data_IF_656277056903
#
_entry.id   IF_656277056903
#
_cell.length_a   1.000
_cell.length_b   1.000
_cell.length_c   1.000
_cell.angle_alpha   90.00
_cell.angle_beta   90.00
_cell.angle_gamma   90.00
#
_symmetry.space_group_name_H-M   'P 1'
#
loop_
_entity.id
_entity.type
_entity.pdbx_description
1 polymer ?
#
# COMPACT_ATOMS: atom_id res chain seq x y z
N UNK A 1 -2.19 3.52 -18.55
CA UNK A 1 -1.74 1.96 -18.87
C UNK A 1 0.00 2.12 -17.78
N UNK A 2 0.05 1.15 -17.17
CA UNK A 2 1.29 1.68 -16.50
C UNK A 2 1.61 1.13 -17.60
N UNK A 3 3.34 1.70 -17.25
CA UNK A 3 4.69 1.77 -17.95
C UNK A 3 5.26 0.58 -17.67
N UNK A 4 6.09 -0.35 -18.66
CA UNK A 4 6.61 -1.43 -18.08
C UNK A 4 8.04 -0.73 -18.26
N UNK A 5 8.65 -0.05 -17.77
CA UNK A 5 9.92 0.62 -17.71
C UNK A 5 10.50 0.45 -16.15
N UNK A 6 11.60 0.34 -16.27
CA UNK A 6 12.62 0.63 -14.99
C UNK A 6 12.60 1.60 -14.10
N UNK A 7 11.86 2.63 -14.70
CA UNK A 7 11.94 4.23 -13.75
C UNK A 7 10.52 3.76 -13.04
N UNK A 8 11.01 4.78 -12.13
CA UNK A 8 10.05 5.39 -11.27
C UNK A 8 8.82 6.01 -11.64
N UNK A 9 7.47 6.28 -11.55
CA UNK A 9 6.34 6.73 -12.18
C UNK A 9 5.29 6.82 -11.11
N UNK A 10 4.40 7.55 -10.92
CA UNK A 10 3.67 8.47 -10.58
C UNK A 10 2.61 7.02 -10.03
N UNK A 11 1.91 7.33 -9.26
CA UNK A 11 0.69 5.71 -9.21
C UNK A 11 -0.58 6.10 -9.90
N UNK A 12 -0.65 5.36 -10.71
CA UNK A 12 -2.29 5.66 -11.41
C UNK A 12 -3.52 5.81 -10.92
N UNK A 13 -4.38 6.81 -11.13
CA UNK A 13 -5.71 6.92 -10.52
C UNK A 13 -6.51 5.59 -10.31
N UNK A 14 -6.13 5.18 -11.06
CA UNK A 14 -7.23 3.08 -11.22
C UNK A 14 -6.82 2.68 -9.97
N UNK A 15 -5.26 2.34 -9.38
CA UNK A 15 -4.60 1.94 -8.28
C UNK A 15 -5.36 2.77 -7.25
N UNK A 16 -5.04 3.90 -7.51
CA UNK A 16 -5.10 5.38 -5.92
C UNK A 16 -6.56 4.29 -4.78
N UNK A 17 -7.46 4.22 -5.46
CA UNK A 17 -9.06 3.89 -5.13
C UNK A 17 -8.61 2.42 -3.89
N UNK A 18 -7.98 1.41 -4.64
CA UNK A 18 -7.84 0.25 -4.22
C UNK A 18 -6.97 0.25 -2.90
N UNK A 19 -5.85 1.18 -3.09
CA UNK A 19 -4.74 1.44 -2.07
C UNK A 19 -5.63 2.67 -0.88
N UNK A 20 -6.53 3.19 -1.34
CA UNK A 20 -7.04 4.07 -0.43
C UNK A 20 -7.71 3.04 0.81
N UNK A 21 -8.88 2.23 -0.19
CA UNK A 21 -9.48 1.49 0.47
C UNK A 21 -8.71 0.01 2.08
N UNK A 22 -7.48 -0.65 1.28
CA UNK A 22 -5.99 -0.68 2.07
C UNK A 22 -6.32 -0.20 3.31
N UNK A 23 -5.50 1.12 2.76
CA UNK A 23 -5.09 1.89 3.98
C UNK A 23 -6.01 2.18 4.90
N UNK A 24 -7.52 2.18 4.63
CA UNK A 24 -8.28 2.77 5.70
C UNK A 24 -8.65 1.13 6.60
N UNK A 25 -8.37 0.12 5.58
CA UNK A 25 -8.54 -1.22 6.33
C UNK A 25 -7.23 -1.35 7.20
N UNK A 26 -6.19 -0.84 7.22
CA UNK A 26 -4.76 -0.58 7.70
C UNK A 26 -5.27 -0.51 8.92
N UNK A 27 -5.86 1.00 8.88
CA UNK A 27 -6.20 2.16 10.03
C UNK A 27 -7.20 1.64 10.83
N UNK A 28 -8.02 0.50 10.56
CA UNK A 28 -9.53 -0.35 11.13
C UNK A 28 -9.15 -1.34 11.61
N UNK A 29 -7.38 -1.65 11.57
CA UNK A 29 -6.45 -2.24 12.49
C UNK A 29 -7.04 -4.03 12.03
N UNK A 30 -7.48 -4.00 10.20
CA UNK A 30 -7.60 -5.14 9.88
C UNK A 30 -6.09 -5.48 8.74
N UNK A 31 -5.21 -5.60 9.20
CA UNK A 31 -3.99 -5.95 8.89
C UNK A 31 -4.01 -7.22 7.84
N UNK A 32 -4.79 -7.85 8.20
CA UNK A 32 -4.79 -9.24 7.36
C UNK A 32 -6.15 -9.06 5.82
N UNK A 33 -6.29 -8.03 5.94
CA UNK A 33 -7.61 -7.38 5.01
C UNK A 33 -8.70 -8.45 5.07
N UNK A 34 -8.68 -9.39 5.85
CA UNK A 34 -9.56 -10.81 5.97
C UNK A 34 -11.20 -9.92 6.22
N UNK A 35 -11.23 -8.62 7.08
CA UNK A 35 -12.77 -8.57 7.55
C UNK A 35 -13.31 -6.93 6.40
N UNK A 36 -12.22 -6.22 5.20
CA UNK A 36 -12.55 -5.95 4.77
C UNK A 36 -12.79 -6.19 3.18
N UNK A 37 -12.51 -7.08 3.25
CA UNK A 37 -12.13 -8.00 1.71
C UNK A 37 -12.33 -7.04 0.38
N UNK A 38 -10.99 -6.39 0.31
CA UNK A 38 -10.62 -5.51 -0.72
C UNK A 38 -10.51 -6.15 -1.97
N UNK A 39 -11.15 -6.18 -3.07
CA UNK A 39 -11.33 -6.78 -4.10
C UNK A 39 -10.04 -6.62 -5.05
N UNK A 40 -10.00 -7.91 -5.49
CA UNK A 40 -8.67 -8.04 -6.14
C UNK A 40 -6.81 -7.68 -5.35
N UNK A 41 -7.18 -8.11 -3.91
CA UNK A 41 -6.01 -7.68 -2.96
C UNK A 41 -5.98 -9.46 -2.15
N UNK A 42 -5.09 -9.64 -2.65
CA UNK A 42 -4.48 -11.13 -1.93
C UNK A 42 -4.62 -11.24 -0.37
N UNK A 43 -5.26 -12.18 0.16
CA UNK A 43 -5.07 -12.14 1.69
C UNK A 43 -3.79 -11.92 2.40
N UNK A 44 -3.72 -11.27 3.23
CA UNK A 44 -2.33 -11.12 4.31
C UNK A 44 -2.21 -12.35 5.00
N UNK A 45 -1.33 -12.94 4.63
CA UNK A 45 -0.74 -13.88 6.03
C UNK A 45 -0.40 -13.57 7.22
N UNK A 46 -0.99 -14.65 8.29
CA UNK A 46 -0.67 -13.82 9.40
C UNK A 46 0.65 -13.21 9.92
N UNK A 47 1.56 -13.81 9.22
CA UNK A 47 3.35 -13.32 9.76
C UNK A 47 3.60 -11.77 9.16
N UNK A 48 3.60 -11.97 8.10
CA UNK A 48 3.64 -9.98 7.41
C UNK A 48 2.43 -9.55 7.80
N UNK A 49 1.20 -10.10 8.42
CA UNK A 49 0.22 -8.86 9.05
C UNK A 49 0.29 -8.45 10.21
N UNK A 50 1.24 -9.44 11.49
CA UNK A 50 2.09 -9.04 12.55
C UNK A 50 3.32 -8.14 12.67
N UNK A 51 3.93 -8.29 11.23
CA UNK A 51 4.87 -7.47 11.29
C UNK A 51 4.29 -6.24 10.82
N UNK A 52 3.49 -6.38 9.78
CA UNK A 52 2.82 -4.65 9.50
C UNK A 52 2.25 -3.69 10.86
N UNK A 53 1.59 -4.66 11.55
CA UNK A 53 1.02 -3.95 12.94
C UNK A 53 2.16 -3.68 13.52
N UNK A 54 3.08 -3.97 13.92
CA UNK A 54 4.36 -3.82 14.95
C UNK A 54 5.35 -2.75 14.17
N UNK A 55 5.14 -2.79 12.85
CA UNK A 55 6.41 -1.67 12.13
C UNK A 55 4.88 -0.55 12.87
N UNK A 56 4.01 -0.40 12.62
CA UNK A 56 2.70 0.54 12.62
C UNK A 56 2.48 1.06 14.18
N UNK A 57 2.99 0.33 14.91
CA UNK A 57 2.42 0.46 16.28
C UNK A 57 4.11 1.09 16.92
N UNK A 58 5.20 0.55 16.11
CA UNK A 58 6.67 1.10 16.45
C UNK A 58 6.64 2.88 15.95
N UNK A 59 5.78 3.07 14.93
CA UNK A 59 6.03 4.60 14.89
C UNK A 59 5.46 5.48 15.51
N UNK A 60 4.63 4.58 16.23
CA UNK A 60 3.89 5.66 17.53
C UNK A 60 3.15 6.53 17.22
N UNK A 61 2.23 6.52 16.29
CA UNK A 61 1.05 7.17 15.66
C UNK A 61 0.23 6.27 14.87
N UNK A 62 -0.87 6.54 14.71
CA UNK A 62 -2.19 5.80 14.61
C UNK A 62 -2.48 6.07 12.77
N UNK A 63 -2.55 5.35 11.89
CA UNK A 63 -2.83 5.23 11.09
C UNK A 63 -4.21 6.23 10.55
N UNK A 64 -4.47 7.27 9.52
CA UNK A 64 -5.39 7.70 8.91
C UNK A 64 -5.61 7.33 7.40
N UNK A 65 -7.30 7.40 6.88
CA UNK A 65 -7.31 7.63 5.77
C UNK A 65 -6.13 8.21 4.98
N UNK A 66 -5.83 7.44 3.59
CA UNK A 66 -5.15 8.62 2.76
C UNK A 66 -5.02 10.12 2.55
N UNK A 67 -4.48 11.05 2.68
CA UNK A 67 -4.63 12.46 1.76
C UNK A 67 -4.11 12.30 0.69
N UNK A 68 -4.94 13.11 0.16
CA UNK A 68 -4.13 13.30 -1.60
C UNK A 68 -2.78 13.81 -1.95
N UNK A 69 -2.15 14.41 -0.73
CA UNK A 69 -0.79 14.81 -0.68
C UNK A 69 0.17 13.56 -1.03
N UNK A 70 -0.30 12.23 -0.54
CA UNK A 70 0.42 11.12 0.00
C UNK A 70 0.79 10.71 -2.30
N UNK A 71 0.35 11.12 -2.85
CA UNK A 71 0.59 10.73 -4.01
C UNK A 71 1.28 11.19 -4.85
N UNK A 72 1.83 12.43 -4.60
CA UNK A 72 2.72 13.32 -4.79
C UNK A 72 4.03 12.49 -4.84
N UNK A 73 4.29 11.91 -3.84
CA UNK A 73 5.67 10.68 -3.49
C UNK A 73 5.50 9.17 -3.64
N UNK A 74 4.35 8.70 -3.80
CA UNK A 74 3.94 7.15 -4.26
C UNK A 74 4.11 7.27 -5.84
N UNK A 75 4.62 6.06 -5.25
CA UNK A 75 5.42 5.83 -6.92
C UNK A 75 4.94 4.32 -7.59
N UNK A 76 5.25 3.68 -8.34
CA UNK A 76 5.54 2.46 -9.14
C UNK A 76 6.92 2.51 -9.75
N UNK A 77 7.07 1.01 -10.06
CA UNK A 77 7.94 1.01 -11.20
C UNK A 77 8.17 -0.70 -11.46
N UNK A 78 8.44 -0.92 -12.76
CA UNK A 78 8.71 -2.16 -13.34
C UNK A 78 9.43 -2.80 -12.95
N UNK A 79 9.07 -4.31 -12.27
CA UNK A 79 10.25 -5.61 -11.87
C UNK A 79 10.33 -6.51 -12.59
N UNK A 80 10.02 -6.59 -14.00
CA UNK A 80 10.22 -7.82 -14.71
C UNK A 80 9.28 -9.02 -14.58
N UNK A 81 7.81 -8.20 -14.59
CA UNK A 81 6.78 -9.32 -14.28
C UNK A 81 5.55 -8.62 -13.37
N UNK A 82 5.74 -7.85 -12.35
CA UNK A 82 4.64 -6.98 -11.78
C UNK A 82 5.73 -5.75 -11.38
N UNK A 83 4.26 -4.74 -11.80
CA UNK A 83 5.15 -2.86 -10.73
C UNK A 83 5.16 -3.61 -9.39
N UNK A 84 6.10 -3.35 -8.92
CA UNK A 84 6.67 -3.02 -7.82
C UNK A 84 6.05 -0.90 -7.05
N UNK A 85 5.06 -1.04 -5.96
CA UNK A 85 4.23 0.07 -5.65
C UNK A 85 4.73 0.43 -4.21
N UNK A 86 4.87 1.26 -3.95
CA UNK A 86 5.31 2.26 -2.66
C UNK A 86 4.00 2.86 -2.83
N UNK A 87 3.26 3.46 -1.94
CA UNK A 87 2.62 4.19 -1.53
C UNK A 87 2.80 4.95 0.25
N UNK A 88 3.06 6.02 0.00
CA UNK A 88 3.40 6.77 1.77
C UNK A 88 1.84 6.65 2.14
N UNK A 89 1.81 6.61 3.82
CA UNK A 89 0.96 6.12 4.30
C UNK A 89 0.66 7.54 5.10
N UNK A 90 -0.82 7.98 5.57
CA UNK A 90 -1.14 9.19 5.95
C UNK A 90 -1.08 8.28 7.97
N UNK A 91 -0.85 9.29 8.58
CA UNK A 91 -1.51 9.68 10.41
C UNK A 91 -2.14 10.22 10.53
N UNK A 92 -2.57 10.13 12.19
CA UNK A 92 -3.77 11.02 12.65
C UNK A 92 -3.35 12.97 12.66
N UNK A 93 -1.40 12.37 12.47
CA UNK A 93 -0.84 13.63 12.95
C UNK A 93 -0.17 14.53 12.02
N UNK A 94 0.02 13.66 10.58
CA UNK A 94 0.31 14.23 9.32
C UNK A 94 0.07 13.25 8.54
N UNK A 95 -0.33 14.24 7.04
CA UNK A 95 -1.11 13.80 5.84
C UNK A 95 0.05 13.13 5.14
N UNK A 96 1.01 13.16 5.22
CA UNK A 96 2.33 12.45 4.40
C UNK A 96 3.11 11.69 5.42
N UNK A 97 3.10 10.76 6.17
CA UNK A 97 4.00 10.36 7.09
C UNK A 97 5.49 9.49 6.34
N UNK A 98 6.20 8.99 6.76
CA UNK A 98 7.29 8.54 6.58
C UNK A 98 7.26 6.70 6.56
N UNK A 99 5.51 6.34 6.97
CA UNK A 99 5.85 4.96 6.55
C UNK A 99 5.11 4.93 4.76
N UNK A 100 5.84 3.85 4.76
CA UNK A 100 5.52 3.48 3.04
C UNK A 100 4.85 2.05 3.57
N UNK A 101 4.07 1.94 2.83
CA UNK A 101 3.12 0.61 2.06
C UNK A 101 3.45 -0.03 0.60
N UNK A 102 4.37 -0.88 0.84
CA UNK A 102 4.48 -2.23 -0.38
C UNK A 102 3.82 -2.71 -0.60
N UNK A 103 3.87 -2.89 -1.55
CA UNK A 103 3.16 -3.82 -2.80
C UNK A 103 3.54 -4.15 -3.98
N UNK A 104 3.21 -5.57 -4.74
CA UNK A 104 3.05 -5.78 -5.94
C UNK A 104 1.75 -5.88 -6.83
N UNK A 105 1.82 -5.13 -7.87
CA UNK A 105 0.65 -5.35 -8.78
C UNK A 105 0.76 -6.12 -10.06
N UNK A 106 0.41 -7.73 -10.08
CA UNK A 106 0.82 -8.47 -11.19
C UNK A 106 0.61 -8.26 -12.75
N UNK A 107 1.26 -8.47 -13.74
CA UNK A 107 0.59 -7.72 -14.68
C UNK A 107 -0.48 -8.43 -15.27
N UNK A 108 -0.87 -9.62 -15.42
CA UNK A 108 -1.57 -11.15 -16.00
C UNK A 108 -2.94 -10.55 -15.96
N UNK A 109 -3.39 -9.62 -14.59
CA UNK A 109 -4.46 -9.34 -14.52
C UNK A 109 -4.81 -8.26 -14.08
N UNK A 110 -3.93 -7.23 -14.29
CA UNK A 110 -3.95 -6.03 -13.63
C UNK A 110 -5.11 -5.42 -12.16
N UNK A 111 -5.09 -6.21 -11.83
CA UNK A 111 -6.04 -6.71 -10.69
C UNK A 111 -5.39 -7.16 -9.61
N UNK A 112 -5.12 -8.06 -9.64
CA UNK A 112 -4.25 -8.81 -8.50
C UNK A 112 -3.32 -8.04 -7.39
N UNK A 113 -2.98 -7.52 -6.47
CA UNK A 113 -2.29 -6.42 -5.59
C UNK A 113 -1.80 -7.67 -4.43
N UNK A 114 -0.64 -7.87 -4.06
CA UNK A 114 -0.03 -8.40 -2.68
C UNK A 114 0.30 -7.35 -2.14
N UNK A 115 0.07 -7.26 -0.89
CA UNK A 115 0.85 -6.61 0.24
C UNK A 115 2.21 -7.21 0.24
N UNK A 116 3.49 -6.56 0.48
CA UNK A 116 4.57 -6.94 1.13
C UNK A 116 4.86 -6.77 2.24
N UNK A 117 4.74 -5.39 2.80
CA UNK A 117 5.50 -4.89 4.15
C UNK A 117 4.68 -3.48 4.10
N UNK A 118 4.95 -2.80 5.27
CA UNK A 118 4.84 -1.34 5.85
C UNK A 118 5.70 -1.21 6.86
N UNK A 119 6.38 -0.31 5.79
CA UNK A 119 7.66 0.24 6.87
C UNK A 119 8.27 1.52 6.66
N UNK A 120 9.14 1.98 7.38
CA UNK A 120 9.81 3.18 7.02
C UNK A 120 11.22 3.16 6.40
N UNK A 121 11.10 3.69 5.10
CA UNK A 121 11.96 2.88 3.81
C UNK A 121 13.93 3.41 4.02
#
# INVERSE_FOLDING_TARGET
>A
MALMDDAEHPVPELWRAKFAEIAAALAAGDFQLCKSRVEGVEPVDRETAEHISANVAAYGDRLAPLDEATWHRSIYRWAGGYWEVLVDLSTVSEPVSDLTLHADVCEADCSRLKIKSVHVP
#
